data_IF_054148987310
#
_entry.id   IF_054148987310
#
_cell.length_a   1.000
_cell.length_b   1.000
_cell.length_c   1.000
_cell.angle_alpha   90.00
_cell.angle_beta   90.00
_cell.angle_gamma   90.00
#
_symmetry.space_group_name_H-M   'P 1'
#
loop_
_entity.id
_entity.type
_entity.pdbx_description
1 polymer ?
#
# COMPACT_ATOMS: atom_id res chain seq x y z
N UNK A 1 69.71 22.30 -4.30
CA UNK A 1 69.49 23.04 -5.60
C UNK A 1 68.36 23.68 -5.06
N UNK A 2 67.82 24.70 -4.76
CA UNK A 2 67.61 26.05 -5.73
C UNK A 2 65.64 25.75 -5.98
N UNK A 3 64.98 26.13 -5.74
CA UNK A 3 65.10 27.94 -5.22
C UNK A 3 63.13 27.82 -5.26
N UNK A 4 62.96 29.18 -4.74
CA UNK A 4 62.79 30.64 -4.48
C UNK A 4 61.48 30.82 -3.44
N UNK A 5 62.06 31.51 -2.59
CA UNK A 5 60.80 32.59 -1.92
C UNK A 5 60.85 34.17 -2.63
N UNK A 6 59.66 35.03 -2.68
CA UNK A 6 59.72 36.17 -2.92
C UNK A 6 58.44 36.57 -2.38
N UNK A 7 58.93 37.35 -0.50
CA UNK A 7 59.17 38.67 -0.67
C UNK A 7 57.63 39.27 -0.46
N UNK A 8 57.77 40.26 0.70
CA UNK A 8 56.55 41.04 0.93
C UNK A 8 57.86 42.23 0.27
N UNK A 9 56.53 44.01 0.81
CA UNK A 9 56.39 44.27 1.98
C UNK A 9 55.87 45.89 1.68
N UNK A 10 55.08 45.92 3.27
CA UNK A 10 55.09 47.14 4.14
C UNK A 10 54.42 48.74 3.26
N UNK A 11 54.02 49.10 4.75
CA UNK A 11 53.54 50.90 4.56
C UNK A 11 51.82 51.52 4.16
N UNK A 12 51.85 52.09 5.39
CA UNK A 12 51.68 53.09 6.62
C UNK A 12 50.76 54.11 6.21
N UNK A 13 50.65 54.34 7.86
CA UNK A 13 50.09 55.60 8.62
C UNK A 13 48.87 56.40 7.99
N UNK A 14 48.66 56.67 9.51
CA UNK A 14 47.85 57.59 10.15
C UNK A 14 46.57 57.90 9.50
N UNK A 15 45.19 58.69 10.41
CA UNK A 15 45.17 58.74 11.65
C UNK A 15 44.03 60.27 11.35
N UNK A 16 42.48 60.17 11.89
CA UNK A 16 42.24 60.65 13.36
C UNK A 16 41.38 60.84 13.59
N UNK A 17 40.46 60.35 15.22
CA UNK A 17 40.35 61.33 16.37
C UNK A 17 39.01 61.58 16.20
N UNK A 18 38.22 61.05 17.35
CA UNK A 18 37.06 61.58 17.95
C UNK A 18 37.20 61.69 19.26
N UNK A 19 37.81 62.75 20.10
CA UNK A 19 37.61 63.17 21.42
C UNK A 19 36.60 63.08 21.69
N UNK A 20 36.60 62.44 23.22
CA UNK A 20 36.06 62.84 24.01
C UNK A 20 34.56 62.95 24.42
N UNK A 21 34.07 62.91 25.61
CA UNK A 21 33.66 62.96 27.11
C UNK A 21 32.65 62.49 27.76
N UNK A 22 32.43 62.10 29.50
CA UNK A 22 33.04 62.55 30.26
C UNK A 22 32.47 61.06 31.35
N UNK A 23 33.36 61.31 31.86
CA UNK A 23 33.20 60.88 33.28
C UNK A 23 31.82 60.16 33.99
N UNK A 24 31.88 59.17 34.70
CA UNK A 24 31.56 58.71 35.88
C UNK A 24 32.25 57.87 36.28
N UNK A 25 33.15 58.56 37.82
CA UNK A 25 34.03 57.99 38.92
C UNK A 25 32.92 56.45 39.11
N UNK A 26 33.11 55.33 39.03
CA UNK A 26 33.00 54.26 39.80
C UNK A 26 33.86 54.46 41.03
N UNK A 27 33.17 54.97 42.35
CA UNK A 27 33.69 54.49 43.64
C UNK A 27 33.99 53.10 43.53
N UNK A 28 35.15 52.66 44.04
CA UNK A 28 35.18 50.85 44.16
C UNK A 28 34.43 50.88 45.79
N UNK A 29 33.31 51.44 46.63
CA UNK A 29 32.70 50.92 47.87
C UNK A 29 32.70 49.34 47.28
N UNK A 30 33.95 48.11 48.27
CA UNK A 30 32.91 46.78 48.22
C UNK A 30 32.31 46.87 49.36
N UNK A 31 31.31 46.38 48.80
CA UNK A 31 30.03 46.25 49.85
C UNK A 31 30.65 45.33 51.25
N UNK A 32 30.16 46.38 52.10
CA UNK A 32 30.42 45.66 53.61
C UNK A 32 29.28 44.66 53.77
N UNK A 33 29.48 43.23 54.59
CA UNK A 33 29.12 42.45 54.57
C UNK A 33 27.29 42.61 55.68
N UNK A 34 26.00 42.27 55.70
CA UNK A 34 25.08 42.72 56.03
C UNK A 34 25.16 42.01 57.50
N UNK A 35 24.97 43.20 58.54
CA UNK A 35 25.02 43.23 60.06
C UNK A 35 23.85 41.46 60.04
N UNK A 36 24.58 40.74 61.42
CA UNK A 36 24.02 39.52 61.95
C UNK A 36 22.63 39.60 61.81
N UNK A 37 21.57 39.17 61.71
CA UNK A 37 19.90 39.00 61.84
C UNK A 37 19.94 38.21 63.18
N UNK A 38 19.94 39.16 64.45
CA UNK A 38 19.70 38.77 65.44
C UNK A 38 18.14 38.62 65.94
N UNK A 39 17.29 38.41 65.14
CA UNK A 39 15.69 38.81 65.43
C UNK A 39 14.84 38.29 64.06
N UNK A 40 13.81 37.41 64.22
CA UNK A 40 12.83 37.12 63.17
C UNK A 40 11.63 38.64 62.76
N UNK A 41 12.13 39.92 62.85
CA UNK A 41 11.76 40.56 62.56
C UNK A 41 12.04 41.96 61.48
N UNK A 42 13.28 41.82 61.52
CA UNK A 42 14.69 42.58 61.21
C UNK A 42 14.14 42.58 59.39
N UNK A 43 14.02 41.76 58.90
CA UNK A 43 13.35 42.00 57.33
C UNK A 43 12.21 42.34 56.93
N UNK A 44 11.07 42.79 57.50
CA UNK A 44 10.18 43.82 57.52
C UNK A 44 10.68 45.05 57.38
N UNK A 45 11.23 45.76 58.49
CA UNK A 45 12.15 46.72 58.70
C UNK A 45 13.20 47.19 57.33
N UNK A 46 13.60 46.24 56.97
CA UNK A 46 14.53 46.07 55.54
C UNK A 46 13.76 46.26 54.54
N UNK A 47 12.73 45.91 54.58
CA UNK A 47 11.67 45.98 53.44
C UNK A 47 11.27 47.74 53.64
N UNK A 48 10.32 47.88 54.87
CA UNK A 48 10.32 49.25 55.05
C UNK A 48 10.48 50.48 54.88
N UNK A 49 11.97 50.38 54.97
CA UNK A 49 13.11 51.46 54.31
C UNK A 49 13.60 51.58 53.56
N UNK A 50 13.70 50.39 52.48
CA UNK A 50 13.71 50.96 50.99
C UNK A 50 12.36 51.36 50.35
N UNK A 51 12.71 52.60 50.09
CA UNK A 51 11.47 53.62 49.32
C UNK A 51 12.10 52.50 47.81
N UNK A 52 11.01 52.12 47.51
CA UNK A 52 10.85 51.36 46.18
C UNK A 52 11.27 52.27 44.84
N UNK A 53 12.94 51.56 44.92
CA UNK A 53 13.58 51.82 43.02
C UNK A 53 12.10 51.36 42.30
N UNK A 54 11.42 51.85 41.50
CA UNK A 54 10.07 51.40 40.74
C UNK A 54 10.98 50.69 39.47
N UNK A 55 11.02 49.03 39.33
CA UNK A 55 11.90 48.48 38.04
C UNK A 55 11.51 49.40 36.97
N UNK A 56 12.33 49.51 36.09
CA UNK A 56 12.32 49.83 34.74
C UNK A 56 10.83 48.84 34.67
N UNK A 57 9.67 49.93 34.56
CA UNK A 57 8.52 49.26 33.38
C UNK A 57 8.70 48.88 32.61
N UNK A 58 8.68 47.52 32.54
CA UNK A 58 8.94 46.13 31.51
C UNK A 58 9.00 46.68 29.87
N UNK A 59 9.91 47.37 29.28
CA UNK A 59 9.13 48.02 28.28
C UNK A 59 8.53 46.93 27.19
N UNK A 60 7.42 47.13 27.14
CA UNK A 60 5.85 45.74 26.35
C UNK A 60 7.11 45.21 25.09
N UNK A 61 7.60 43.86 26.02
CA UNK A 61 8.27 42.40 25.35
C UNK A 61 7.41 41.72 24.64
N UNK A 62 6.90 42.55 23.11
CA UNK A 62 6.27 42.09 22.30
C UNK A 62 7.28 41.29 21.71
N UNK A 63 7.73 40.27 21.57
CA UNK A 63 8.80 39.15 21.43
C UNK A 63 8.92 40.08 20.12
N UNK A 64 10.41 40.08 19.70
CA UNK A 64 10.58 40.88 18.45
C UNK A 64 10.38 40.30 17.22
N UNK A 65 9.81 40.84 16.29
CA UNK A 65 9.62 40.13 15.15
C UNK A 65 10.20 39.24 14.66
N UNK A 66 10.77 38.04 14.25
CA UNK A 66 11.90 37.23 13.91
C UNK A 66 12.19 37.84 12.50
N UNK A 67 13.44 38.06 12.36
CA UNK A 67 13.66 38.30 10.75
C UNK A 67 13.83 37.46 9.72
N UNK A 68 13.43 37.68 9.05
CA UNK A 68 12.67 36.54 7.52
C UNK A 68 13.99 35.59 7.56
N UNK A 69 15.31 35.83 7.36
CA UNK A 69 16.45 34.57 7.62
C UNK A 69 16.52 33.88 9.23
N UNK A 70 15.81 34.32 10.64
CA UNK A 70 15.94 33.71 11.65
C UNK A 70 14.33 32.96 11.74
N UNK A 71 13.62 33.65 10.71
CA UNK A 71 12.15 32.35 10.45
C UNK A 71 12.43 31.60 9.64
N UNK A 72 13.22 31.20 8.47
CA UNK A 72 13.64 29.88 7.82
C UNK A 72 14.25 29.71 8.93
N UNK A 73 15.38 29.29 9.28
CA UNK A 73 16.31 28.71 10.05
C UNK A 73 15.43 28.29 11.08
N UNK A 74 14.38 28.78 11.70
CA UNK A 74 13.26 28.09 12.75
C UNK A 74 12.30 27.66 12.30
N UNK A 75 12.08 27.50 11.06
CA UNK A 75 11.25 26.69 9.96
C UNK A 75 12.08 25.81 9.94
N UNK A 76 13.47 25.43 9.28
CA UNK A 76 14.10 24.15 9.09
C UNK A 76 14.64 23.25 10.27
N UNK A 77 14.56 24.04 11.15
CA UNK A 77 15.13 23.45 12.30
C UNK A 77 14.52 22.70 12.84
N UNK A 78 12.97 23.29 13.01
CA UNK A 78 11.69 22.55 13.85
C UNK A 78 10.74 21.69 12.55
N UNK A 79 11.15 21.75 11.34
CA UNK A 79 10.45 20.67 10.54
C UNK A 79 10.94 19.41 10.67
N UNK A 80 10.55 18.39 11.28
CA UNK A 80 11.31 17.38 11.33
C UNK A 80 11.60 16.73 10.22
N UNK A 81 12.67 16.56 9.70
CA UNK A 81 13.43 15.49 8.17
C UNK A 81 12.05 14.37 7.61
N UNK A 82 11.73 14.38 7.06
CA UNK A 82 10.60 13.59 6.51
C UNK A 82 11.40 12.24 6.90
N UNK A 83 10.78 10.84 7.28
CA UNK A 83 11.12 9.45 7.47
C UNK A 83 11.70 8.78 6.33
N UNK A 84 13.00 9.45 5.48
CA UNK A 84 13.70 8.74 4.13
C UNK A 84 13.25 7.48 4.49
N UNK A 85 12.94 6.74 5.13
CA UNK A 85 12.75 5.45 4.99
C UNK A 85 11.43 4.54 3.55
N UNK A 86 12.10 3.79 2.70
CA UNK A 86 11.14 3.50 1.82
C UNK A 86 9.95 2.94 2.81
N UNK A 87 8.27 2.52 2.16
CA UNK A 87 7.64 1.98 2.49
C UNK A 87 7.84 0.50 2.03
N UNK A 88 7.65 -0.10 2.94
CA UNK A 88 8.24 -1.86 2.50
C UNK A 88 7.28 -2.84 2.97
N UNK A 89 6.92 -4.10 1.80
CA UNK A 89 5.92 -4.83 2.42
C UNK A 89 7.01 -5.66 3.41
N UNK A 90 6.15 -6.32 4.41
CA UNK A 90 6.60 -6.70 5.49
C UNK A 90 5.78 -8.30 5.52
N UNK A 91 6.40 -9.06 6.29
CA UNK A 91 6.07 -10.44 6.35
C UNK A 91 5.58 -11.05 7.96
N UNK A 92 4.81 -10.60 8.53
CA UNK A 92 4.62 -11.49 10.12
C UNK A 92 4.13 -12.57 10.35
N UNK A 93 4.51 -13.77 10.85
CA UNK A 93 3.93 -14.65 10.85
C UNK A 93 3.60 -15.06 12.88
N UNK A 94 2.20 -15.00 13.07
CA UNK A 94 1.70 -15.18 14.59
C UNK A 94 1.07 -16.72 15.10
N UNK A 95 2.40 -16.99 15.59
CA UNK A 95 1.66 -17.99 16.26
C UNK A 95 0.75 -17.85 17.51
N UNK A 96 -0.84 -18.26 17.14
CA UNK A 96 -1.41 -18.09 18.03
C UNK A 96 -2.69 -19.68 18.65
N UNK A 97 -2.95 -19.30 19.77
CA UNK A 97 -3.78 -20.37 19.88
C UNK A 97 -4.91 -19.95 19.62
N UNK A 98 -5.59 -21.64 19.55
CA UNK A 98 -6.71 -21.65 18.57
C UNK A 98 -8.20 -21.01 18.91
N UNK A 99 -8.18 -20.03 19.95
CA UNK A 99 -9.34 -19.82 20.77
C UNK A 99 -10.60 -19.06 20.02
N UNK A 100 -12.00 -18.88 20.97
CA UNK A 100 -12.72 -18.27 19.46
C UNK A 100 -12.60 -16.72 20.45
N UNK A 101 -12.60 -15.49 18.81
CA UNK A 101 -12.35 -14.42 19.58
C UNK A 101 -11.09 -14.17 18.99
N UNK A 102 -10.12 -15.05 18.87
CA UNK A 102 -8.31 -14.68 18.41
C UNK A 102 -7.84 -13.91 17.20
N UNK A 103 -8.77 -14.04 16.49
CA UNK A 103 -8.77 -13.83 14.83
C UNK A 103 -9.59 -12.10 14.91
N UNK A 104 -10.54 -11.98 15.48
CA UNK A 104 -11.20 -10.75 16.08
C UNK A 104 -10.07 -9.63 16.36
N UNK A 105 -9.68 -10.17 17.54
CA UNK A 105 -8.66 -9.24 19.37
C UNK A 105 -7.44 -8.72 18.13
N UNK A 106 -6.67 -9.96 16.99
CA UNK A 106 -5.96 -9.49 16.21
C UNK A 106 -5.75 -8.65 15.06
N UNK A 107 -7.11 -8.91 14.58
CA UNK A 107 -7.21 -8.12 13.35
C UNK A 107 -7.66 -6.43 13.84
N UNK A 108 -8.76 -6.63 15.23
CA UNK A 108 -9.04 -5.80 16.11
C UNK A 108 -7.78 -4.75 16.20
N UNK A 109 -6.97 -5.19 16.79
CA UNK A 109 -5.57 -4.35 17.14
C UNK A 109 -4.57 -3.61 15.64
N UNK A 110 -4.45 -4.34 14.92
CA UNK A 110 -4.20 -4.02 13.45
C UNK A 110 -5.30 -2.75 13.22
N UNK A 111 -6.21 -2.88 12.84
CA UNK A 111 -7.30 -2.09 12.31
C UNK A 111 -7.59 -0.59 13.22
N UNK A 112 -7.63 -0.73 14.43
CA UNK A 112 -7.38 -0.02 15.80
C UNK A 112 -6.22 1.13 15.56
N UNK A 113 -5.55 0.94 15.02
CA UNK A 113 -4.25 1.93 15.04
C UNK A 113 -4.01 2.07 13.51
N UNK A 114 -5.11 1.44 12.32
CA UNK A 114 -4.91 1.97 11.27
C UNK A 114 -3.50 1.26 10.57
N UNK A 115 -3.02 0.60 10.60
CA UNK A 115 -2.18 0.02 10.00
C UNK A 115 -2.65 -0.80 8.51
N UNK A 116 -2.20 -0.30 7.55
CA UNK A 116 -2.04 -0.73 5.87
C UNK A 116 -2.28 -2.43 6.30
N UNK A 117 -3.30 -2.92 5.91
CA UNK A 117 -2.83 -4.65 6.55
C UNK A 117 -3.38 -5.35 4.63
N UNK A 118 -2.22 -5.23 3.96
CA UNK A 118 -2.36 -6.26 2.54
C UNK A 118 -3.22 -7.38 2.94
N UNK A 119 -2.82 -8.37 3.63
CA UNK A 119 -3.49 -9.80 3.45
C UNK A 119 -3.45 -10.25 4.99
N UNK A 120 -4.06 -11.10 4.93
CA UNK A 120 -4.50 -11.58 6.86
C UNK A 120 -4.84 -13.01 6.67
N UNK A 121 -4.07 -14.19 6.65
CA UNK A 121 -4.85 -15.34 6.30
C UNK A 121 -4.06 -16.16 7.98
N UNK A 122 -5.56 -17.25 8.29
CA UNK A 122 -5.13 -18.09 9.38
C UNK A 122 -5.25 -18.98 8.58
N UNK A 123 -4.20 -19.92 9.37
CA UNK A 123 -4.06 -21.04 8.86
C UNK A 123 -4.01 -21.84 9.85
N UNK A 124 -4.69 -22.97 9.79
CA UNK A 124 -4.64 -24.37 10.68
C UNK A 124 -3.44 -25.29 11.19
N UNK A 125 -2.83 -25.39 12.14
CA UNK A 125 -1.55 -26.14 12.06
C UNK A 125 -1.65 -27.51 11.93
N UNK A 126 -0.88 -28.89 12.02
CA UNK A 126 -1.19 -29.61 12.48
C UNK A 126 -1.16 -30.46 13.91
N UNK A 127 -0.77 -29.27 14.70
CA UNK A 127 -0.77 -28.81 16.25
C UNK A 127 -2.53 -28.51 16.88
N UNK A 128 -2.79 -29.18 17.27
CA UNK A 128 -4.39 -29.03 18.05
C UNK A 128 -4.28 -27.54 19.08
N UNK A 129 -5.29 -26.74 18.86
CA UNK A 129 -4.79 -25.52 19.41
C UNK A 129 -4.11 -24.98 19.39
N UNK A 130 -3.22 -24.77 18.16
CA UNK A 130 -2.08 -23.75 17.25
C UNK A 130 -2.84 -23.25 15.80
N UNK A 131 -2.59 -22.16 16.05
CA UNK A 131 -2.85 -21.55 14.76
C UNK A 131 -1.89 -20.40 13.81
N UNK A 132 -1.55 -20.77 12.87
CA UNK A 132 -0.26 -19.82 12.13
C UNK A 132 -1.65 -18.67 11.48
N UNK A 133 -1.21 -17.42 11.75
CA UNK A 133 -1.65 -15.82 11.47
C UNK A 133 -0.35 -15.88 10.78
N UNK A 134 -0.44 -15.90 9.25
CA UNK A 134 0.03 -14.43 8.05
C UNK A 134 -0.11 -13.48 8.16
N UNK A 135 0.16 -12.23 7.95
CA UNK A 135 -0.34 -10.58 8.29
C UNK A 135 0.98 -10.27 6.82
N UNK A 136 0.30 -9.67 6.66
CA UNK A 136 1.03 -9.05 5.21
C UNK A 136 0.98 -7.38 5.62
N UNK A 137 2.04 -6.78 5.96
CA UNK A 137 1.75 -5.12 6.05
C UNK A 137 2.44 -3.93 5.11
N UNK A 138 1.94 -2.97 4.49
CA UNK A 138 2.84 -1.77 4.13
C UNK A 138 3.16 -1.23 5.01
N UNK A 139 4.52 -0.52 5.69
CA UNK A 139 4.70 0.44 5.96
C UNK A 139 6.43 0.80 6.30
N UNK A 140 6.97 1.45 7.01
CA UNK A 140 8.15 1.63 7.76
C UNK A 140 8.28 0.98 8.86
N UNK A 141 9.84 0.31 8.66
CA UNK A 141 10.52 -0.58 9.69
C UNK A 141 9.98 -0.14 11.47
N UNK A 142 10.25 1.04 11.63
CA UNK A 142 9.83 1.49 12.91
C UNK A 142 8.21 1.26 13.48
N UNK A 143 7.16 1.54 12.26
CA UNK A 143 5.73 1.12 12.39
C UNK A 143 5.08 -0.15 12.63
N UNK A 144 6.29 -1.14 11.79
CA UNK A 144 5.83 -2.63 11.77
C UNK A 144 6.12 -3.03 12.75
N UNK A 145 7.74 -2.46 13.18
CA UNK A 145 8.26 -3.22 14.48
C UNK A 145 7.29 -2.89 15.88
N UNK A 146 6.41 -1.61 15.85
CA UNK A 146 5.62 -1.58 16.70
C UNK A 146 4.15 -2.29 16.88
N UNK A 147 3.87 -2.47 15.69
CA UNK A 147 2.57 -3.42 15.24
C UNK A 147 3.37 -5.11 15.67
N UNK A 148 4.48 -5.34 15.21
CA UNK A 148 4.99 -6.63 16.18
C UNK A 148 4.85 -6.73 17.35
N UNK A 149 5.10 -6.35 18.05
CA UNK A 149 5.25 -5.58 19.68
C UNK A 149 4.01 -6.12 20.21
N UNK A 150 2.93 -5.32 19.73
CA UNK A 150 1.80 -5.13 20.15
C UNK A 150 0.94 -6.25 20.08
N UNK A 151 1.27 -7.06 18.97
CA UNK A 151 0.49 -8.28 18.41
C UNK A 151 1.08 -9.87 19.99
N UNK A 152 2.81 -9.18 19.77
CA UNK A 152 3.37 -10.43 20.82
C UNK A 152 3.04 -10.03 22.41
N UNK A 153 2.69 -9.02 22.98
CA UNK A 153 1.63 -8.55 24.23
C UNK A 153 0.05 -8.87 23.87
N UNK A 154 0.11 -9.66 23.31
CA UNK A 154 -1.58 -10.31 23.11
C UNK A 154 -1.27 -11.37 24.24
N UNK A 155 -2.01 -11.70 25.38
CA UNK A 155 -2.10 -13.17 25.77
C UNK A 155 -2.39 -14.64 25.05
N UNK A 156 -3.15 -14.21 23.78
CA UNK A 156 -3.33 -15.59 23.05
C UNK A 156 -2.06 -16.29 22.42
N UNK A 157 -1.29 -15.24 22.01
CA UNK A 157 -0.51 -15.09 20.97
C UNK A 157 0.71 -15.61 21.69
N UNK A 158 1.47 -16.57 20.91
CA UNK A 158 2.71 -17.28 21.31
C UNK A 158 4.19 -16.66 21.51
N UNK A 159 4.16 -15.95 19.75
CA UNK A 159 5.48 -15.40 19.27
C UNK A 159 5.00 -14.81 17.76
N UNK A 160 5.70 -14.09 17.43
CA UNK A 160 5.51 -13.09 16.34
C UNK A 160 7.06 -13.48 15.30
N UNK A 161 7.11 -13.76 14.06
CA UNK A 161 8.25 -13.89 13.96
C UNK A 161 8.11 -12.95 12.49
N UNK A 162 9.05 -11.83 12.14
CA UNK A 162 9.33 -11.48 10.84
C UNK A 162 9.87 -11.83 9.66
N UNK A 163 9.39 -12.26 8.77
CA UNK A 163 10.39 -13.15 7.65
C UNK A 163 10.30 -12.08 6.51
N UNK A 164 10.38 -10.66 6.76
CA UNK A 164 11.07 -9.89 5.92
C UNK A 164 12.32 -9.29 5.70
N UNK A 165 13.31 -10.57 6.25
CA UNK A 165 14.81 -10.20 5.84
C UNK A 165 14.76 -12.27 5.55
N UNK A 166 14.11 -12.72 5.75
CA UNK A 166 14.29 -14.10 6.01
C UNK A 166 14.02 -14.66 3.89
N UNK A 167 14.96 -15.77 3.45
CA UNK A 167 14.07 -16.44 2.05
C UNK A 167 12.45 -17.16 2.95
N UNK A 168 11.78 -16.89 2.40
CA UNK A 168 10.79 -17.61 1.68
C UNK A 168 9.93 -18.05 0.66
N UNK A 169 9.21 -18.48 0.81
CA UNK A 169 8.14 -19.21 0.19
C UNK A 169 6.64 -18.82 0.20
N UNK A 170 6.22 -17.87 -0.72
CA UNK A 170 5.27 -17.29 -0.89
C UNK A 170 4.34 -17.91 -1.63
N UNK A 171 2.53 -18.27 -0.96
CA UNK A 171 1.84 -18.85 -2.21
C UNK A 171 0.55 -18.34 -1.61
N UNK A 172 -0.20 -18.07 -2.99
CA UNK A 172 -1.69 -17.99 -2.97
C UNK A 172 -2.11 -18.89 -3.82
N UNK A 173 -3.70 -19.11 -3.21
CA UNK A 173 -4.59 -19.82 -3.78
C UNK A 173 -5.87 -18.90 -4.65
N UNK A 174 -6.12 -19.28 -5.71
CA UNK A 174 -7.05 -18.28 -6.77
C UNK A 174 -7.79 -19.42 -7.58
N UNK A 175 -9.15 -19.43 -7.86
CA UNK A 175 -10.15 -20.07 -7.61
C UNK A 175 -11.21 -18.86 -9.18
N UNK A 176 -11.12 -19.45 -10.22
CA UNK A 176 -11.82 -18.08 -10.90
C UNK A 176 -12.83 -19.03 -11.92
N UNK A 177 -13.53 -18.09 -11.92
CA UNK A 177 -14.63 -18.54 -12.81
C UNK A 177 -14.77 -17.94 -14.10
N UNK A 178 -14.61 -18.14 -15.43
CA UNK A 178 -13.99 -17.64 -16.63
C UNK A 178 -14.93 -18.16 -17.55
N UNK A 179 -15.47 -17.07 -18.31
CA UNK A 179 -16.56 -17.41 -19.33
C UNK A 179 -15.80 -17.84 -20.57
N UNK A 180 -16.81 -19.01 -21.39
CA UNK A 180 -16.29 -19.58 -22.65
C UNK A 180 -16.61 -18.77 -23.99
N UNK A 181 -17.91 -17.91 -23.25
CA UNK A 181 -18.98 -17.20 -24.48
C UNK A 181 -18.02 -16.08 -25.58
N UNK A 182 -16.88 -16.05 -25.22
CA UNK A 182 -15.94 -14.60 -25.30
C UNK A 182 -16.13 -13.76 -25.28
N UNK A 183 -15.09 -12.66 -25.33
CA UNK A 183 -15.28 -11.26 -24.96
C UNK A 183 -16.34 -10.29 -24.75
N UNK A 184 -16.95 -10.50 -26.13
CA UNK A 184 -18.47 -9.86 -26.57
C UNK A 184 -19.45 -9.76 -25.84
N UNK A 185 -19.98 -11.46 -24.98
CA UNK A 185 -20.59 -11.68 -24.12
C UNK A 185 -20.24 -10.94 -22.92
N UNK A 186 -19.28 -11.19 -22.49
CA UNK A 186 -18.49 -10.55 -21.37
C UNK A 186 -18.59 -9.21 -21.25
N UNK A 187 -18.66 -8.19 -22.14
CA UNK A 187 -19.29 -6.92 -22.42
C UNK A 187 -20.37 -6.96 -22.28
N UNK A 188 -21.17 -7.70 -23.21
CA UNK A 188 -22.37 -7.47 -23.01
C UNK A 188 -22.94 -7.72 -21.84
N UNK A 189 -22.35 -8.29 -20.86
CA UNK A 189 -23.17 -8.73 -19.41
C UNK A 189 -22.55 -7.85 -18.44
N UNK A 190 -21.11 -7.26 -19.14
CA UNK A 190 -21.03 -6.10 -17.99
C UNK A 190 -21.46 -4.97 -17.87
N UNK A 191 -22.17 -4.41 -19.39
CA UNK A 191 -22.81 -3.24 -20.02
C UNK A 191 -24.57 -3.27 -19.92
N UNK A 192 -24.71 -4.40 -19.79
CA UNK A 192 -26.08 -4.97 -19.64
C UNK A 192 -26.83 -4.23 -18.13
N UNK A 193 -27.94 -3.88 -18.39
CA UNK A 193 -28.55 -2.91 -16.86
C UNK A 193 -28.61 -4.43 -15.95
N UNK A 194 -27.81 -3.32 -14.67
CA UNK A 194 -27.29 -4.06 -13.63
C UNK A 194 -29.00 -4.44 -12.79
N UNK A 195 -29.26 -5.69 -12.90
CA UNK A 195 -30.24 -6.54 -12.67
C UNK A 195 -30.89 -5.44 -11.12
N UNK A 196 -30.98 -4.05 -10.80
CA UNK A 196 -31.84 -3.31 -9.62
C UNK A 196 -33.20 -4.55 -9.03
N UNK A 197 -33.75 -5.23 -10.51
CA UNK A 197 -34.75 -6.43 -10.08
C UNK A 197 -34.84 -7.54 -8.95
N UNK A 198 -32.92 -7.75 -8.33
CA UNK A 198 -33.14 -8.78 -8.07
C UNK A 198 -33.01 -8.07 -6.26
N UNK A 199 -33.88 -7.15 -5.80
CA UNK A 199 -34.03 -7.42 -4.24
C UNK A 199 -35.77 -6.66 -4.40
N UNK A 200 -35.62 -5.64 -4.96
CA UNK A 200 -37.08 -4.83 -5.37
C UNK A 200 -38.03 -5.78 -5.75
N UNK A 201 -38.01 -6.77 -7.18
CA UNK A 201 -38.83 -7.81 -7.73
C UNK A 201 -39.08 -8.68 -6.83
N UNK A 202 -38.28 -9.15 -6.01
CA UNK A 202 -38.47 -10.87 -4.96
C UNK A 202 -39.49 -9.80 -4.04
N UNK A 203 -39.29 -9.04 -3.52
CA UNK A 203 -40.35 -7.88 -2.56
C UNK A 203 -41.86 -8.03 -3.30
N UNK A 204 -41.91 -7.43 -4.15
CA UNK A 204 -43.01 -7.28 -5.35
C UNK A 204 -43.59 -8.39 -5.23
N UNK A 205 -43.06 -9.43 -5.78
CA UNK A 205 -43.78 -10.70 -6.22
C UNK A 205 -44.46 -11.68 -5.08
N UNK A 206 -44.23 -11.23 -3.30
CA UNK A 206 -44.39 -11.38 -2.11
C UNK A 206 -45.48 -10.74 -2.01
N UNK A 207 -46.33 -9.89 -2.56
CA UNK A 207 -47.85 -8.84 -2.46
C UNK A 207 -48.82 -9.75 -3.27
N UNK A 208 -50.14 -10.07 -2.73
CA UNK A 208 -51.30 -10.85 -3.16
C UNK A 208 -52.01 -10.14 -4.03
N UNK A 209 -51.76 -8.85 -4.51
CA UNK A 209 -52.41 -8.51 -5.13
C UNK A 209 -52.50 -8.22 -6.73
N UNK A 210 -50.48 -8.60 -7.27
CA UNK A 210 -51.04 -8.82 -8.90
C UNK A 210 -49.84 -10.20 -9.43
N UNK A 211 -51.45 -10.75 -10.01
CA UNK A 211 -51.02 -12.22 -10.69
C UNK A 211 -50.63 -12.05 -11.65
N UNK A 212 -49.66 -12.74 -12.55
CA UNK A 212 -48.69 -12.36 -13.89
C UNK A 212 -49.68 -12.77 -14.97
N UNK A 213 -49.99 -11.48 -15.78
CA UNK A 213 -50.56 -11.66 -16.83
C UNK A 213 -50.18 -12.24 -17.66
N UNK A 214 -50.49 -13.38 -18.04
CA UNK A 214 -50.50 -14.32 -19.45
C UNK A 214 -50.11 -13.80 -20.70
N UNK A 215 -49.50 -12.66 -21.22
CA UNK A 215 -49.95 -12.14 -22.49
C UNK A 215 -50.57 -12.86 -23.51
N UNK A 216 -52.14 -12.98 -23.71
CA UNK A 216 -52.82 -13.24 -24.55
C UNK A 216 -52.69 -11.80 -25.60
N UNK A 217 -52.28 -11.58 -26.58
CA UNK A 217 -52.59 -10.91 -27.99
C UNK A 217 -52.22 -11.02 -29.19
N UNK A 218 -53.35 -11.50 -29.82
CA UNK A 218 -54.02 -10.52 -30.57
C UNK A 218 -54.06 -9.98 -31.59
N UNK A 219 -54.47 -10.18 -32.60
CA UNK A 219 -53.55 -10.58 -34.06
C UNK A 219 -54.14 -9.05 -34.90
N UNK A 220 -53.10 -8.41 -35.49
CA UNK A 220 -52.83 -7.24 -36.42
C UNK A 220 -51.70 -7.39 -37.40
N UNK A 221 -52.42 -8.34 -38.36
CA UNK A 221 -51.99 -8.43 -39.63
C UNK A 221 -50.98 -7.79 -40.39
N UNK A 222 -50.73 -6.19 -40.19
CA UNK A 222 -50.58 -4.98 -41.07
C UNK A 222 -49.03 -4.23 -40.74
N UNK A 223 -48.38 -4.46 -39.52
CA UNK A 223 -46.94 -4.24 -39.50
C UNK A 223 -46.07 -5.14 -40.08
N UNK A 224 -46.14 -6.47 -39.69
CA UNK A 224 -44.94 -7.81 -39.87
C UNK A 224 -44.50 -7.76 -41.19
N UNK A 225 -45.24 -7.32 -42.27
CA UNK A 225 -45.43 -7.05 -43.72
C UNK A 225 -43.87 -6.24 -44.15
N UNK A 226 -44.53 -4.97 -43.68
CA UNK A 226 -43.80 -3.63 -43.84
C UNK A 226 -42.59 -3.66 -43.19
N UNK A 227 -42.33 -4.45 -42.25
CA UNK A 227 -41.05 -4.56 -41.71
C UNK A 227 -40.13 -5.42 -42.62
N UNK A 228 -40.83 -6.88 -42.89
CA UNK A 228 -40.29 -8.17 -43.68
C UNK A 228 -39.67 -7.66 -44.83
N UNK A 229 -40.42 -6.35 -45.80
CA UNK A 229 -40.37 -6.20 -47.01
C UNK A 229 -38.89 -5.02 -46.63
N UNK A 230 -38.49 -4.41 -45.83
CA UNK A 230 -37.93 -3.37 -45.53
C UNK A 230 -36.40 -3.93 -45.21
N UNK A 231 -36.25 -5.05 -44.50
CA UNK A 231 -35.25 -5.91 -43.93
C UNK A 231 -34.51 -6.57 -45.76
N UNK A 232 -35.60 -6.81 -46.32
CA UNK A 232 -35.27 -7.47 -47.64
C UNK A 232 -34.34 -6.90 -48.65
N UNK A 233 -34.71 -5.49 -48.35
CA UNK A 233 -33.99 -4.52 -49.36
C UNK A 233 -32.61 -4.19 -49.02
N UNK A 234 -32.12 -4.34 -47.52
CA UNK A 234 -31.20 -3.79 -46.98
C UNK A 234 -30.13 -4.68 -47.36
N UNK A 235 -30.68 -6.14 -47.50
CA UNK A 235 -30.03 -7.51 -47.54
C UNK A 235 -29.19 -7.42 -49.39
N UNK A 236 -30.04 -6.95 -50.37
CA UNK A 236 -29.70 -6.41 -51.65
C UNK A 236 -28.67 -5.97 -52.00
N UNK A 237 -28.52 -4.69 -50.82
CA UNK A 237 -27.45 -3.39 -51.11
C UNK A 237 -26.50 -4.26 -50.93
N UNK A 238 -26.24 -4.87 -49.64
CA UNK A 238 -24.88 -5.32 -49.34
C UNK A 238 -24.22 -6.44 -50.46
N UNK A 239 -24.59 -7.41 -51.09
CA UNK A 239 -24.17 -8.04 -51.98
C UNK A 239 -22.90 -7.70 -52.84
N UNK A 240 -22.62 -6.41 -53.01
CA UNK A 240 -21.54 -5.98 -54.20
C UNK A 240 -20.21 -6.04 -53.67
N UNK A 241 -19.63 -6.21 -52.67
CA UNK A 241 -18.46 -5.87 -52.02
C UNK A 241 -17.11 -7.01 -52.29
N UNK A 242 -16.16 -6.48 -52.60
CA UNK A 242 -14.56 -7.65 -52.82
C UNK A 242 -14.32 -8.06 -51.65
N UNK A 243 -13.78 -9.77 -51.64
CA UNK A 243 -13.90 -10.09 -50.49
C UNK A 243 -12.35 -9.87 -50.01
N UNK A 244 -12.09 -9.57 -48.97
CA UNK A 244 -10.49 -9.62 -47.86
C UNK A 244 -10.48 -11.10 -47.54
N UNK A 245 -9.12 -11.05 -47.97
CA UNK A 245 -8.66 -12.29 -46.50
C UNK A 245 -9.16 -13.11 -45.81
N UNK A 246 -9.18 -14.53 -45.85
CA UNK A 246 -9.94 -15.40 -45.13
C UNK A 246 -9.12 -15.53 -43.29
N UNK A 247 -9.19 -14.16 -42.67
CA UNK A 247 -9.15 -14.23 -41.46
C UNK A 247 -9.88 -15.33 -40.14
N UNK A 248 -9.09 -15.79 -39.22
CA UNK A 248 -9.58 -16.57 -39.00
C UNK A 248 -10.79 -16.45 -37.28
N UNK A 249 -10.78 -14.97 -37.50
CA UNK A 249 -12.07 -14.81 -37.08
C UNK A 249 -12.84 -13.51 -38.09
N UNK A 250 -14.49 -13.94 -37.44
CA UNK A 250 -14.91 -12.91 -38.86
C UNK A 250 -14.81 -11.53 -38.01
N UNK A 251 -14.52 -10.40 -39.12
CA UNK A 251 -14.42 -8.93 -38.54
C UNK A 251 -16.14 -8.51 -38.20
N UNK A 252 -16.23 -8.79 -37.09
CA UNK A 252 -17.81 -7.86 -36.49
C UNK A 252 -17.48 -6.34 -36.28
N UNK A 253 -18.18 -5.85 -37.59
CA UNK A 253 -18.46 -4.57 -37.47
C UNK A 253 -19.67 -4.42 -37.11
N UNK A 254 -19.95 -3.92 -35.75
CA UNK A 254 -21.19 -3.52 -35.49
C UNK A 254 -22.73 -3.50 -35.41
N UNK A 255 -23.18 -4.94 -35.50
CA UNK A 255 -24.27 -5.39 -36.26
C UNK A 255 -24.65 -6.81 -35.37
N UNK A 256 -25.42 -7.27 -34.68
CA UNK A 256 -25.57 -8.19 -34.34
C UNK A 256 -25.85 -9.37 -34.77
N UNK A 257 -24.71 -9.66 -35.82
CA UNK A 257 -24.89 -10.66 -36.36
C UNK A 257 -24.84 -12.11 -35.34
N UNK A 258 -26.29 -12.58 -34.60
CA UNK A 258 -26.32 -14.17 -33.99
C UNK A 258 -25.25 -15.23 -34.82
N UNK A 259 -24.34 -15.78 -33.41
CA UNK A 259 -23.79 -16.95 -34.04
C UNK A 259 -24.29 -17.59 -34.49
N UNK A 260 -23.93 -18.63 -35.41
CA UNK A 260 -24.67 -19.80 -35.94
C UNK A 260 -24.16 -21.27 -34.37
N UNK A 261 -25.15 -22.07 -34.03
CA UNK A 261 -25.19 -22.72 -33.11
C UNK A 261 -23.94 -23.36 -32.61
N UNK A 262 -24.00 -24.23 -34.16
CA UNK A 262 -22.43 -24.90 -34.27
C UNK A 262 -20.69 -23.73 -34.75
N UNK A 263 -20.97 -22.87 -34.92
CA UNK A 263 -20.51 -21.66 -34.70
C UNK A 263 -20.24 -21.34 -33.19
N UNK A 264 -20.60 -20.93 -32.18
CA UNK A 264 -20.80 -20.66 -30.66
C UNK A 264 -20.43 -21.82 -30.43
N UNK A 265 -20.24 -22.98 -30.61
CA UNK A 265 -19.83 -24.27 -30.21
C UNK A 265 -18.53 -23.90 -30.56
N UNK A 266 -17.97 -24.08 -31.66
CA UNK A 266 -16.50 -24.08 -31.74
C UNK A 266 -15.74 -23.20 -31.23
N UNK A 267 -16.23 -21.81 -30.77
CA UNK A 267 -15.62 -20.61 -30.48
C UNK A 267 -15.66 -20.95 -28.74
N UNK A 268 -16.39 -21.75 -28.49
CA UNK A 268 -16.44 -22.11 -26.82
C UNK A 268 -15.44 -23.15 -26.55
N UNK A 269 -15.24 -24.40 -27.68
CA UNK A 269 -14.15 -24.97 -27.10
C UNK A 269 -12.93 -24.77 -27.65
N UNK A 270 -12.85 -23.63 -28.35
CA UNK A 270 -11.25 -23.05 -29.08
C UNK A 270 -10.87 -21.98 -27.95
N UNK A 271 -11.68 -21.15 -26.48
CA UNK A 271 -11.67 -20.36 -26.24
C UNK A 271 -11.51 -21.21 -24.68
N UNK A 272 -12.48 -22.61 -24.29
CA UNK A 272 -12.01 -23.78 -23.31
C UNK A 272 -9.99 -23.89 -23.65
N UNK A 273 -10.36 -24.53 -24.70
CA UNK A 273 -8.91 -25.15 -25.28
C UNK A 273 -7.38 -24.10 -24.79
N UNK A 274 -8.04 -22.37 -24.93
CA UNK A 274 -6.73 -22.02 -25.07
C UNK A 274 -6.64 -21.54 -23.45
N UNK A 275 -7.75 -21.39 -22.67
CA UNK A 275 -8.20 -20.93 -20.90
C UNK A 275 -6.92 -22.21 -20.35
N UNK A 276 -7.61 -23.41 -20.82
CA UNK A 276 -6.59 -25.02 -20.09
C UNK A 276 -5.11 -24.14 -20.26
N UNK A 277 -4.76 -23.84 -21.52
CA UNK A 277 -2.98 -24.35 -22.12
C UNK A 277 -2.49 -23.12 -21.27
N UNK A 278 -3.10 -21.91 -21.06
CA UNK A 278 -2.72 -20.39 -20.50
C UNK A 278 -2.83 -21.47 -19.00
N UNK A 279 -3.60 -21.78 -18.51
CA UNK A 279 -3.88 -22.39 -16.83
C UNK A 279 -2.47 -23.57 -16.73
N UNK A 280 -2.24 -24.56 -17.72
CA UNK A 280 -1.38 -25.61 -17.85
C UNK A 280 0.00 -24.80 -17.52
N UNK A 281 0.45 -23.46 -18.63
CA UNK A 281 1.37 -22.55 -18.50
C UNK A 281 2.07 -22.04 -17.16
N UNK A 282 0.63 -21.80 -16.42
CA UNK A 282 1.25 -21.25 -15.14
C UNK A 282 1.02 -22.14 -14.10
N UNK A 283 0.81 -23.58 -14.28
CA UNK A 283 1.02 -24.77 -13.53
C UNK A 283 -0.60 -24.65 -12.22
N UNK A 284 -1.34 -24.20 -12.97
CA UNK A 284 -2.77 -24.21 -12.82
C UNK A 284 -3.72 -25.49 -13.12
N UNK A 285 -4.79 -25.40 -12.93
CA UNK A 285 -5.56 -26.74 -13.59
C UNK A 285 -7.14 -26.03 -13.79
N UNK A 286 -7.86 -26.48 -14.71
CA UNK A 286 -8.95 -26.33 -14.76
C UNK A 286 -9.92 -27.64 -13.75
N UNK A 287 -10.33 -27.31 -12.56
CA UNK A 287 -11.84 -28.30 -11.81
C UNK A 287 -12.76 -28.51 -12.24
N UNK A 288 -13.36 -27.51 -12.97
CA UNK A 288 -14.79 -27.59 -13.41
C UNK A 288 -15.02 -26.88 -14.79
N UNK A 289 -16.00 -27.55 -15.82
CA UNK A 289 -16.22 -27.21 -17.23
C UNK A 289 -17.64 -27.15 -17.21
N UNK A 290 -18.39 -25.92 -17.21
CA UNK A 290 -19.72 -26.04 -17.98
C UNK A 290 -20.20 -25.73 -18.88
N UNK A 291 -21.70 -25.27 -19.40
CA UNK A 291 -22.03 -24.90 -21.04
C UNK A 291 -21.40 -24.16 -21.26
N UNK A 292 -21.36 -22.61 -20.78
CA UNK A 292 -20.66 -21.11 -20.85
C UNK A 292 -19.75 -20.67 -20.18
N UNK A 293 -19.05 -21.76 -18.76
CA UNK A 293 -17.88 -21.36 -18.04
C UNK A 293 -17.03 -22.05 -17.87
N UNK A 294 -15.70 -22.01 -17.52
CA UNK A 294 -14.88 -22.76 -16.49
C UNK A 294 -14.18 -22.63 -15.57
N UNK A 295 -14.04 -23.71 -14.39
CA UNK A 295 -13.11 -23.11 -13.14
C UNK A 295 -12.06 -23.34 -13.27
N UNK A 296 -11.02 -22.26 -12.76
CA UNK A 296 -9.41 -22.43 -12.85
C UNK A 296 -8.99 -22.57 -11.83
N UNK A 297 -8.09 -23.28 -11.23
CA UNK A 297 -7.89 -23.03 -10.36
C UNK A 297 -5.93 -22.83 -10.21
N UNK A 298 -5.34 -22.13 -9.45
CA UNK A 298 -3.86 -21.45 -9.31
C UNK A 298 -3.27 -21.08 -8.18
N UNK A 299 -2.28 -22.41 -7.93
CA UNK A 299 -1.62 -21.68 -6.83
C UNK A 299 0.28 -21.51 -7.32
N UNK A 300 0.03 -20.17 -6.53
CA UNK A 300 1.54 -19.27 -6.93
C UNK A 300 1.62 -18.16 -6.19
N UNK A 301 2.78 -17.23 -6.52
CA UNK A 301 3.02 -15.86 -5.54
C UNK A 301 2.10 -15.14 -6.04
N UNK A 302 1.97 -13.97 -5.10
CA UNK A 302 0.57 -13.29 -5.81
C UNK A 302 0.79 -12.72 -7.13
N UNK A 303 2.52 -11.56 -6.98
CA UNK A 303 2.39 -11.33 -8.81
C UNK A 303 1.99 -12.31 -10.06
N UNK A 304 2.58 -13.31 -9.75
CA UNK A 304 2.15 -14.81 -10.73
C UNK A 304 0.73 -14.66 -10.90
N UNK A 305 -0.30 -14.58 -9.90
CA UNK A 305 -1.86 -15.09 -9.97
C UNK A 305 -2.03 -13.75 -10.48
N UNK A 306 -1.77 -12.27 -10.11
CA UNK A 306 -2.17 -11.33 -10.72
C UNK A 306 -1.80 -11.21 -12.05
N UNK A 307 -0.71 -11.86 -12.84
CA UNK A 307 -0.55 -12.01 -14.40
C UNK A 307 -1.06 -12.62 -15.13
N UNK A 308 -1.71 -13.82 -14.24
CA UNK A 308 -2.73 -15.10 -14.77
C UNK A 308 -3.96 -14.30 -15.20
N UNK A 309 -4.66 -13.71 -14.05
CA UNK A 309 -5.50 -12.91 -14.03
C UNK A 309 -5.91 -11.74 -14.90
N UNK A 310 -4.76 -11.44 -15.23
CA UNK A 310 -4.42 -10.06 -16.29
C UNK A 310 -4.84 -10.92 -17.92
N UNK A 311 -4.32 -12.03 -17.71
CA UNK A 311 -4.24 -12.56 -19.01
C UNK A 311 -5.63 -13.42 -19.38
N UNK A 312 -6.40 -13.74 -18.22
CA UNK A 312 -7.84 -14.10 -18.16
C UNK A 312 -8.63 -13.44 -18.75
N UNK A 313 -8.80 -11.77 -17.76
CA UNK A 313 -9.59 -10.90 -18.27
C UNK A 313 -9.96 -10.57 -20.01
N UNK A 314 -9.84 -10.39 -20.78
CA UNK A 314 -9.93 -10.97 -22.24
C UNK A 314 -11.30 -11.80 -22.48
N UNK A 315 -11.08 -13.14 -21.87
CA UNK A 315 -12.20 -13.83 -21.80
C UNK A 315 -13.50 -13.95 -20.64
N UNK A 316 -13.11 -12.94 -20.07
CA UNK A 316 -14.15 -12.61 -19.12
C UNK A 316 -13.92 -13.76 -17.73
N UNK A 317 -13.71 -12.78 -16.66
CA UNK A 317 -13.59 -13.15 -15.20
C UNK A 317 -15.03 -13.13 -14.86
N UNK A 318 -15.90 -14.35 -14.66
CA UNK A 318 -17.46 -14.40 -13.93
C UNK A 318 -16.81 -13.84 -12.34
N UNK A 319 -15.95 -14.21 -11.77
CA UNK A 319 -16.08 -14.59 -10.28
C UNK A 319 -14.90 -15.37 -10.47
N UNK A 320 -13.91 -14.30 -9.18
CA UNK A 320 -12.56 -15.10 -8.67
C UNK A 320 -12.59 -15.07 -6.86
N UNK A 321 -12.63 -16.46 -6.28
CA UNK A 321 -11.70 -15.96 -4.46
C UNK A 321 -10.38 -16.36 -5.18
N UNK A 322 -9.72 -15.34 -3.67
CA UNK A 322 -8.61 -16.00 -3.63
C UNK A 322 -8.30 -15.72 -1.95
N UNK A 323 -7.43 -16.31 -1.76
CA UNK A 323 -7.09 -17.14 -0.39
C UNK A 323 -6.38 -15.85 0.48
N UNK A 324 -5.81 -15.30 0.09
CA UNK A 324 -4.70 -14.56 0.72
C UNK A 324 -3.62 -14.84 0.79
N UNK A 325 -2.13 -14.28 0.95
CA UNK A 325 -1.12 -14.88 1.07
C UNK A 325 -0.67 -16.21 2.07
N UNK A 326 -0.04 -17.13 1.92
CA UNK A 326 0.81 -17.80 3.43
C UNK A 326 2.19 -17.61 2.74
N UNK A 327 2.85 -17.57 4.34
CA UNK A 327 4.43 -17.45 4.12
C UNK A 327 4.77 -18.85 5.00
N UNK A 328 5.67 -19.04 4.21
CA UNK A 328 6.86 -20.27 5.18
C UNK A 328 8.23 -20.25 4.63
N UNK A 329 9.05 -19.89 5.56
CA UNK A 329 10.66 -19.99 5.60
C UNK A 329 11.03 -21.23 5.17
N UNK A 330 12.17 -20.44 4.16
CA UNK A 330 13.09 -21.69 3.36
C UNK A 330 14.53 -21.95 4.29
N UNK A 331 14.82 -22.97 4.28
CA UNK A 331 16.44 -23.12 4.73
C UNK A 331 17.22 -23.01 3.05
N UNK A 332 17.97 -21.57 3.82
CA UNK A 332 18.83 -21.52 2.81
C UNK A 332 20.02 -22.53 2.70
N UNK A 333 20.10 -23.24 1.49
CA UNK A 333 21.29 -24.18 0.65
C UNK A 333 23.06 -23.20 0.71
N UNK A 334 23.59 -22.91 1.48
CA UNK A 334 24.78 -22.07 1.52
C UNK A 334 25.63 -22.85 -0.02
N UNK A 335 26.10 -22.25 -1.11
CA UNK A 335 26.63 -22.76 -2.47
C UNK A 335 28.30 -22.69 -1.63
N UNK A 336 28.62 -24.11 -1.22
CA UNK A 336 29.97 -24.07 -1.25
C UNK A 336 30.99 -23.55 -1.47
N UNK A 337 30.73 -22.35 -2.77
CA UNK A 337 31.78 -21.03 -3.20
C UNK A 337 31.73 -20.23 -2.65
N UNK A 338 30.57 -20.11 -1.95
CA UNK A 338 30.44 -18.84 -1.08
C UNK A 338 30.63 -18.48 -0.17
N UNK A 339 30.67 -19.63 0.72
CA UNK A 339 31.40 -19.55 1.95
C UNK A 339 32.62 -19.40 2.25
N UNK A 340 33.83 -19.47 1.20
CA UNK A 340 34.77 -18.97 1.04
C UNK A 340 35.11 -17.73 1.48
N UNK A 341 34.52 -16.72 0.12
CA UNK A 341 33.96 -15.39 -0.14
C UNK A 341 33.80 -14.51 1.08
N UNK A 342 32.49 -14.91 2.02
CA UNK A 342 32.30 -14.31 3.11
C UNK A 342 32.92 -15.21 3.62
N UNK A 343 33.80 -15.73 4.53
CA UNK A 343 34.70 -15.70 5.59
C UNK A 343 35.85 -15.06 5.36
N UNK A 344 36.35 -14.93 4.07
CA UNK A 344 37.75 -13.55 3.56
C UNK A 344 36.67 -12.27 3.63
N UNK A 345 35.61 -12.49 3.34
CA UNK A 345 35.40 -10.53 3.89
C UNK A 345 35.26 -10.48 5.30
N UNK A 346 35.20 -11.27 5.90
CA UNK A 346 35.21 -11.22 7.80
C UNK A 346 35.99 -10.62 8.26
N UNK A 347 37.16 -11.57 7.75
CA UNK A 347 38.61 -11.53 7.98
C UNK A 347 39.30 -10.60 6.99
N UNK A 348 38.91 -9.33 6.68
CA UNK A 348 39.25 -8.25 6.66
C UNK A 348 40.31 -7.57 7.58
N UNK A 349 41.46 -7.97 8.49
CA UNK A 349 41.73 -7.94 9.92
C UNK A 349 42.21 -6.15 9.93
N UNK A 350 42.12 -5.37 10.07
CA UNK A 350 42.46 -4.33 10.15
C UNK A 350 43.96 -4.08 10.96
N UNK A 351 45.11 -3.57 10.01
CA UNK A 351 46.55 -3.92 9.83
C UNK A 351 46.72 -2.73 10.86
N UNK A 352 46.15 -2.06 11.26
CA UNK A 352 46.41 -0.90 12.41
C UNK A 352 46.34 -1.59 13.60
N UNK A 353 45.60 -2.72 13.85
CA UNK A 353 45.59 -3.62 15.62
C UNK A 353 46.81 -4.44 15.41
N UNK A 354 47.53 -4.55 14.40
CA UNK A 354 49.18 -5.75 14.28
C UNK A 354 49.91 -5.22 15.03
N UNK A 355 50.55 -5.57 16.29
CA UNK A 355 52.00 -5.20 16.85
C UNK A 355 53.00 -4.57 15.63
N UNK A 356 53.50 -3.01 16.15
CA UNK A 356 54.60 -2.88 15.07
C UNK A 356 55.73 -3.94 15.57
N UNK A 357 56.29 -5.07 14.19
CA UNK A 357 57.30 -5.88 14.65
C UNK A 357 58.57 -5.39 14.01
#
# INVERSE_FOLDING_TARGET
MSHRALSAPLRALRGTRLQQTATRCASTKTPAPPKPIDDSTSALDYKLHKHGRRLPHLVTQHPRSPSAEEAVTNILYNTPPPSTEPFKRHRLNCLVQNEPGVLSRVSGILAGRGFNIDSLVVCQTEIRDLSRMCIILKGQDGVVEQARRQLEDLVPVWAVLDYTKTSCVERELLLAKVSILGPEFAEAQLSGPIPHTSFEHAVENQSPENPPSFVAQGETQGDDKIQRELALARSFESAGQPAPARALYPNRSGTGQDMSASEALIAKNLHLSAIKTLADQFGGRVVDVAENSCIVELTAKSSRVDSFLSLMRPFGVLEAARSGVMVLPRTPIPRYSEEDELAAEKEEIDVSLLPPG
#
